data_IF_566530882636
#
_entry.id   IF_566530882636
#
_cell.length_a   1.000
_cell.length_b   1.000
_cell.length_c   1.000
_cell.angle_alpha   90.00
_cell.angle_beta   90.00
_cell.angle_gamma   90.00
#
_symmetry.space_group_name_H-M   'P 1'
#
loop_
_entity.id
_entity.type
_entity.pdbx_description
1 polymer ?
#
# COMPACT_ATOMS: atom_id res chain seq x y z
N UNK A 1 6.86 -4.23 24.90
CA UNK A 1 6.19 -5.46 24.74
C UNK A 1 4.93 -5.10 23.14
N UNK A 2 5.23 -5.05 22.75
CA UNK A 2 4.20 -4.88 21.81
C UNK A 2 4.65 -5.55 20.41
N UNK A 3 3.47 -6.94 20.15
CA UNK A 3 3.66 -7.59 19.38
C UNK A 3 2.76 -7.27 18.43
N UNK A 4 3.08 -8.17 16.97
CA UNK A 4 2.23 -8.21 15.54
C UNK A 4 3.06 -7.96 14.21
N UNK A 5 2.42 -8.73 13.72
CA UNK A 5 2.74 -9.12 11.93
C UNK A 5 2.28 -8.11 10.79
N UNK A 6 3.12 -8.58 10.07
CA UNK A 6 2.72 -8.94 8.40
C UNK A 6 1.93 -7.67 7.54
N UNK A 7 2.51 -7.44 6.42
CA UNK A 7 2.09 -7.89 4.49
C UNK A 7 2.13 -6.32 3.78
N UNK A 8 3.04 -6.18 2.56
CA UNK A 8 2.82 -5.28 1.71
C UNK A 8 2.72 -5.28 0.18
N UNK A 9 2.08 -4.10 -0.72
CA UNK A 9 1.93 -4.80 -2.19
C UNK A 9 2.14 -3.88 -2.90
N UNK A 10 3.20 -3.41 -4.43
CA UNK A 10 3.18 -2.42 -5.30
C UNK A 10 3.14 -2.77 -6.48
N UNK A 11 2.64 -1.49 -7.60
CA UNK A 11 3.26 -1.34 -8.71
C UNK A 11 2.44 -0.47 -9.40
N UNK A 12 2.83 0.09 -10.60
CA UNK A 12 4.62 0.70 -10.75
C UNK A 12 4.32 2.09 -11.76
N UNK A 13 5.21 3.65 -11.32
CA UNK A 13 6.11 4.02 -12.23
C UNK A 13 7.27 5.07 -11.85
N UNK A 14 8.21 4.97 -11.95
CA UNK A 14 9.19 5.76 -11.63
C UNK A 14 9.94 5.87 -10.43
N UNK A 15 11.77 5.90 -10.68
CA UNK A 15 12.99 6.07 -9.90
C UNK A 15 12.17 5.72 -8.34
N UNK A 16 12.56 4.31 -8.06
CA UNK A 16 12.81 3.93 -7.00
C UNK A 16 13.95 3.61 -6.58
N UNK A 17 14.44 4.99 -5.49
CA UNK A 17 16.16 4.50 -5.24
C UNK A 17 16.88 3.39 -5.18
N UNK A 18 16.20 1.98 -4.80
CA UNK A 18 16.61 1.17 -4.40
C UNK A 18 16.09 0.06 -5.35
N UNK A 19 15.84 0.41 -7.05
CA UNK A 19 16.17 -0.92 -7.71
C UNK A 19 16.96 -0.24 -8.84
N UNK A 20 17.65 -0.84 -9.90
CA UNK A 20 18.47 -0.63 -11.28
C UNK A 20 16.99 0.55 -12.11
N UNK A 21 17.84 1.69 -12.44
CA UNK A 21 16.60 1.99 -13.00
C UNK A 21 15.91 1.30 -13.84
N UNK A 22 14.39 1.26 -13.86
CA UNK A 22 13.19 0.39 -14.00
C UNK A 22 12.84 0.53 -15.66
N UNK A 23 13.56 1.80 -16.23
CA UNK A 23 13.94 1.72 -18.25
C UNK A 23 15.32 0.73 -18.20
N UNK A 24 16.45 0.91 -17.31
CA UNK A 24 16.93 0.01 -18.00
C UNK A 24 17.06 -1.46 -17.88
N UNK A 25 15.90 -2.43 -17.71
CA UNK A 25 15.50 -3.14 -17.98
C UNK A 25 13.86 -3.30 -18.50
N UNK A 26 13.89 -4.83 -18.61
CA UNK A 26 12.50 -5.16 -19.74
C UNK A 26 11.66 -4.92 -18.25
N UNK A 27 10.20 -4.34 -18.76
CA UNK A 27 9.17 -3.90 -17.89
C UNK A 27 8.45 -5.04 -16.53
N UNK A 28 8.47 -6.50 -16.94
CA UNK A 28 7.91 -7.21 -16.29
C UNK A 28 9.31 -7.61 -15.31
N UNK A 29 10.81 -7.54 -15.48
CA UNK A 29 11.87 -7.73 -14.97
C UNK A 29 12.02 -6.34 -13.93
N UNK A 30 11.47 -5.30 -14.24
CA UNK A 30 11.58 -4.27 -13.35
C UNK A 30 10.76 -4.34 -12.34
N UNK A 31 9.20 -4.72 -12.57
CA UNK A 31 8.39 -5.00 -11.81
C UNK A 31 8.73 -6.37 -10.68
N UNK A 32 9.02 -7.21 -11.09
CA UNK A 32 9.58 -8.38 -10.01
C UNK A 32 10.86 -7.90 -9.27
N UNK A 33 11.95 -6.92 -9.61
CA UNK A 33 12.62 -6.40 -8.98
C UNK A 33 12.22 -5.17 -7.83
N UNK A 34 11.63 -4.91 -7.97
CA UNK A 34 10.87 -3.48 -7.39
C UNK A 34 10.31 -4.14 -5.82
N UNK A 35 9.15 -5.31 -6.33
CA UNK A 35 8.20 -6.26 -5.59
C UNK A 35 9.48 -6.91 -4.63
N UNK A 36 10.56 -7.13 -5.16
CA UNK A 36 11.35 -8.11 -4.21
C UNK A 36 12.14 -7.20 -3.45
N UNK A 37 12.28 -5.51 -3.71
CA UNK A 37 13.15 -4.85 -3.12
C UNK A 37 12.55 -4.19 -2.12
N UNK A 38 11.27 -3.74 -2.37
CA UNK A 38 11.02 -3.54 -1.18
C UNK A 38 9.83 -4.32 -0.24
N UNK A 39 9.95 -5.73 -0.33
CA UNK A 39 9.82 -6.57 0.59
C UNK A 39 11.17 -7.10 1.47
N UNK A 40 12.30 -6.81 0.51
CA UNK A 40 13.79 -6.80 1.54
C UNK A 40 13.81 -5.73 2.70
N UNK A 41 13.17 -4.45 2.33
CA UNK A 41 13.08 -3.33 2.86
C UNK A 41 12.37 -3.26 4.19
N UNK A 42 10.84 -4.09 3.55
CA UNK A 42 10.10 -4.25 5.49
C UNK A 42 10.89 -5.22 5.84
N UNK A 43 11.20 -6.76 5.30
CA UNK A 43 12.36 -7.70 5.97
C UNK A 43 13.22 -6.93 7.23
N UNK A 44 13.66 -6.01 6.79
CA UNK A 44 15.08 -5.65 7.66
C UNK A 44 14.61 -4.57 9.12
N UNK A 45 12.75 -4.12 8.72
CA UNK A 45 12.02 -4.16 10.08
C UNK A 45 11.12 -4.60 11.17
N UNK A 46 11.05 -6.01 9.75
CA UNK A 46 10.83 -7.05 10.69
C UNK A 46 11.08 -8.76 10.09
N UNK A 47 12.39 -8.84 10.35
CA UNK A 47 12.66 -10.18 9.71
C UNK A 47 11.85 -11.76 10.12
N UNK A 48 10.90 -11.27 10.76
CA UNK A 48 10.29 -12.78 10.93
C UNK A 48 9.08 -12.68 10.95
N UNK A 49 8.74 -11.48 9.98
CA UNK A 49 7.12 -11.73 9.16
C UNK A 49 7.50 -12.32 7.70
N UNK A 50 6.14 -13.14 7.71
CA UNK A 50 5.81 -13.33 6.28
C UNK A 50 5.19 -12.62 5.09
N UNK A 51 6.20 -12.07 4.41
CA UNK A 51 6.10 -10.95 3.17
C UNK A 51 5.15 -12.11 1.61
N UNK A 52 4.29 -11.50 1.43
CA UNK A 52 3.67 -11.70 0.00
C UNK A 52 3.46 -10.42 -0.69
N UNK A 53 3.54 -10.38 -1.75
CA UNK A 53 3.15 -9.50 -2.75
C UNK A 53 2.59 -10.05 -4.14
N UNK A 54 2.19 -8.88 -4.61
CA UNK A 54 1.22 -8.92 -5.59
C UNK A 54 1.60 -8.14 -6.84
N UNK A 55 1.90 -8.39 -8.22
CA UNK A 55 2.24 -7.42 -8.85
C UNK A 55 1.15 -6.90 -9.95
N UNK A 56 0.63 -5.64 -10.00
CA UNK A 56 -0.38 -5.44 -10.91
C UNK A 56 -1.88 -6.61 -10.87
N UNK A 57 -2.29 -6.65 -9.42
CA UNK A 57 -3.14 -7.38 -9.17
C UNK A 57 -4.44 -7.10 -9.43
N UNK A 58 -5.38 -8.09 -9.88
CA UNK A 58 -7.16 -7.77 -9.97
C UNK A 58 -7.61 -7.54 -8.53
N UNK A 59 -8.63 -7.21 -8.28
CA UNK A 59 -9.55 -7.32 -7.32
C UNK A 59 -9.51 -8.35 -6.70
N UNK A 60 -10.12 -9.25 -7.53
CA UNK A 60 -10.07 -10.97 -6.90
C UNK A 60 -8.70 -11.68 -6.51
N UNK A 61 -7.62 -11.01 -6.51
CA UNK A 61 -6.03 -11.44 -6.34
C UNK A 61 -5.87 -11.02 -5.03
N UNK A 62 -6.23 -9.78 -5.33
CA UNK A 62 -5.94 -8.39 -3.77
C UNK A 62 -6.84 -9.58 -2.80
N UNK A 63 -8.14 -9.54 -3.07
CA UNK A 63 -9.23 -10.28 -2.23
C UNK A 63 -8.59 -11.30 -1.56
N UNK A 64 -8.09 -12.52 -2.35
CA UNK A 64 -7.59 -13.14 -2.05
C UNK A 64 -6.01 -13.46 -1.07
N UNK A 65 -5.60 -12.62 -1.68
CA UNK A 65 -4.71 -12.49 -0.35
C UNK A 65 -4.83 -11.77 0.63
N UNK A 66 -5.72 -10.52 0.81
CA UNK A 66 -6.11 -10.01 2.23
C UNK A 66 -7.16 -11.44 3.05
N UNK A 67 -7.52 -12.06 2.61
CA UNK A 67 -7.89 -12.96 3.09
C UNK A 67 -7.33 -13.97 4.01
N UNK A 68 -6.23 -14.50 2.94
CA UNK A 68 -5.14 -15.30 3.31
C UNK A 68 -3.89 -14.77 4.32
N UNK A 69 -3.91 -13.62 4.31
CA UNK A 69 -2.98 -12.71 5.40
C UNK A 69 -3.82 -12.92 6.58
N UNK A 70 -5.22 -12.22 6.60
CA UNK A 70 -6.06 -12.45 8.19
C UNK A 70 -6.15 -13.74 8.21
N UNK A 71 -6.55 -14.49 7.76
CA UNK A 71 -6.61 -16.13 8.34
C UNK A 71 -4.99 -16.59 8.51
N UNK A 72 -4.25 -16.02 8.28
CA UNK A 72 -2.74 -16.58 8.83
C UNK A 72 -2.57 -15.95 10.24
N UNK A 73 -2.56 -14.64 9.59
CA UNK A 73 -2.34 -13.32 11.31
C UNK A 73 -3.41 -13.93 12.08
N UNK A 74 -4.66 -14.12 12.17
CA UNK A 74 -5.76 -14.63 13.60
C UNK A 74 -5.86 -13.39 14.03
N UNK A 75 -5.29 -13.04 15.43
CA UNK A 75 -5.56 -11.94 16.11
C UNK A 75 -4.29 -11.12 16.00
N UNK A 76 -3.13 -11.36 15.50
CA UNK A 76 -2.27 -10.40 14.90
C UNK A 76 -2.23 -9.23 14.11
N UNK A 77 -2.05 -8.40 14.18
CA UNK A 77 -1.97 -7.23 12.63
C UNK A 77 -1.63 -7.80 12.15
N UNK A 78 -2.38 -7.33 10.64
CA UNK A 78 -2.07 -7.09 9.50
C UNK A 78 -1.71 -5.59 8.69
N UNK A 79 -0.76 -5.50 7.94
CA UNK A 79 -0.03 -4.80 7.45
C UNK A 79 -0.57 -4.48 6.23
N UNK A 80 -1.15 -3.34 5.19
CA UNK A 80 -1.64 -3.35 3.91
C UNK A 80 -0.87 -2.43 2.98
N UNK A 81 -0.08 -2.59 2.07
CA UNK A 81 0.50 -1.47 1.45
C UNK A 81 -0.50 -1.34 0.13
N UNK A 82 -0.21 0.13 -0.34
CA UNK A 82 -1.07 0.54 -1.19
C UNK A 82 0.10 1.53 -2.28
N UNK A 83 0.56 1.10 -3.16
CA UNK A 83 1.14 1.93 -4.49
C UNK A 83 0.75 2.25 -5.45
N UNK A 84 0.12 3.29 -5.25
CA UNK A 84 -0.95 3.71 -6.51
C UNK A 84 -0.11 4.90 -7.20
N UNK A 85 0.69 4.66 -7.74
CA UNK A 85 1.35 5.70 -9.02
C UNK A 85 0.65 5.40 -10.34
N UNK A 86 0.82 4.09 -10.49
CA UNK A 86 0.63 3.91 -12.35
C UNK A 86 -0.91 3.87 -12.42
N UNK A 87 -1.95 4.35 -11.30
CA UNK A 87 -3.28 4.32 -11.53
C UNK A 87 -3.91 5.46 -11.38
N UNK A 88 -5.50 5.83 -11.43
CA UNK A 88 -5.47 7.23 -11.34
C UNK A 88 -6.23 7.58 -9.92
N UNK A 89 -5.64 8.59 -9.36
CA UNK A 89 -6.33 9.16 -7.78
C UNK A 89 -7.11 8.40 -7.04
N UNK A 90 -7.11 7.74 -5.64
CA UNK A 90 -8.16 7.88 -5.19
C UNK A 90 -9.74 8.58 -4.91
N UNK A 91 -10.90 8.10 -5.28
CA UNK A 91 -11.68 9.04 -5.36
C UNK A 91 -12.56 9.88 -4.41
N UNK A 92 -13.31 10.50 -4.38
CA UNK A 92 -14.01 11.02 -2.87
C UNK A 92 -14.91 10.39 -2.47
N UNK A 93 -15.34 9.05 -3.16
CA UNK A 93 -16.16 7.58 -2.81
C UNK A 93 -15.48 6.61 -2.18
N UNK A 94 -14.00 6.87 -1.52
CA UNK A 94 -13.57 6.19 -1.04
C UNK A 94 -13.03 4.50 -1.97
N UNK A 95 -12.39 4.48 -3.30
CA UNK A 95 -12.17 4.07 -4.30
C UNK A 95 -10.76 4.21 -4.04
N UNK A 96 -10.04 2.88 -4.01
CA UNK A 96 -8.70 2.89 -5.00
C UNK A 96 -8.89 1.83 -5.71
N UNK A 97 -7.48 2.28 -6.62
CA UNK A 97 -7.53 1.46 -8.02
C UNK A 97 -6.71 0.37 -8.40
N UNK A 98 -6.97 -0.52 -9.45
CA UNK A 98 -6.42 -1.76 -9.53
C UNK A 98 -6.43 -2.07 -11.19
N UNK A 99 -5.72 -3.15 -11.82
CA UNK A 99 -6.19 -3.04 -13.17
C UNK A 99 -7.14 -4.79 -12.94
N UNK A 100 -7.91 -4.58 -14.52
CA UNK A 100 -8.39 -5.70 -14.83
C UNK A 100 -7.27 -7.20 -15.32
N UNK A 101 -7.37 -7.97 -15.63
CA UNK A 101 -6.18 -9.24 -15.93
C UNK A 101 -6.19 -8.83 -17.41
N UNK A 102 -6.62 -7.97 -18.12
CA UNK A 102 -5.89 -7.64 -19.48
C UNK A 102 -5.00 -6.31 -19.77
N UNK A 103 -5.37 -5.94 -18.45
CA UNK A 103 -4.32 -4.35 -18.14
C UNK A 103 -4.90 -3.38 -19.15
N UNK A 104 -6.27 -3.14 -19.59
CA UNK A 104 -6.72 -2.41 -20.79
C UNK A 104 -7.55 -1.32 -19.71
N UNK A 105 -8.06 -1.74 -18.47
CA UNK A 105 -8.86 -0.99 -17.44
C UNK A 105 -8.86 -0.67 -16.03
N UNK A 106 -8.55 0.06 -15.58
CA UNK A 106 -8.52 0.45 -13.97
C UNK A 106 -9.74 -0.22 -13.29
N UNK A 107 -9.66 -0.98 -12.48
CA UNK A 107 -11.27 -1.33 -11.51
C UNK A 107 -11.25 -0.51 -10.29
N UNK A 108 -12.25 0.03 -9.96
CA UNK A 108 -12.37 0.74 -8.66
C UNK A 108 -12.47 -0.61 -7.83
N UNK A 109 -11.74 -0.27 -6.45
CA UNK A 109 -11.65 -0.92 -5.36
C UNK A 109 -12.36 -0.38 -4.21
N UNK A 110 -13.87 -0.54 -3.69
CA UNK A 110 -13.88 0.36 -2.13
C UNK A 110 -12.97 0.02 -1.38
N UNK A 111 -12.85 1.08 -0.66
CA UNK A 111 -11.97 0.83 1.20
C UNK A 111 -13.10 0.13 2.19
N UNK A 112 -14.35 0.22 1.32
CA UNK A 112 -15.20 -0.52 2.53
C UNK A 112 -15.35 -2.18 2.84
N UNK A 113 -14.58 -2.41 1.23
CA UNK A 113 -14.37 -3.68 0.81
C UNK A 113 -13.34 -4.39 1.30
N UNK A 114 -12.19 -4.00 1.00
CA UNK A 114 -11.00 -3.76 1.47
C UNK A 114 -10.68 -3.79 2.87
N UNK A 115 -11.18 -3.18 3.97
CA UNK A 115 -11.33 -3.10 5.44
C UNK A 115 -12.07 -4.16 5.45
N UNK A 116 -13.22 -4.72 4.71
CA UNK A 116 -14.28 -6.12 5.42
C UNK A 116 -13.06 -7.22 5.24
N UNK A 117 -11.94 -7.18 4.46
CA UNK A 117 -11.20 -8.51 4.08
C UNK A 117 -10.33 -8.66 5.20
N UNK A 118 -9.64 -7.80 5.51
CA UNK A 118 -8.48 -7.30 6.26
C UNK A 118 -8.86 -7.13 7.81
N UNK A 119 -9.63 -6.95 8.13
CA UNK A 119 -10.43 -6.23 9.74
C UNK A 119 -8.81 -5.88 10.31
N UNK A 120 -9.93 -6.01 11.93
CA UNK A 120 -8.90 -5.65 13.12
C UNK A 120 -7.79 -6.82 13.30
N UNK A 121 -6.71 -6.26 14.46
CA UNK A 121 -5.94 -5.62 14.23
C UNK A 121 -5.28 -5.08 12.45
N UNK A 122 -5.71 -3.78 11.94
CA UNK A 122 -4.77 -3.82 10.74
C UNK A 122 -4.25 -2.46 10.83
N UNK A 123 -2.76 -2.25 9.63
CA UNK A 123 -2.40 -0.91 9.44
C UNK A 123 -2.29 -1.08 8.33
N UNK A 124 -2.53 0.26 7.84
CA UNK A 124 -2.41 0.43 5.99
C UNK A 124 -0.96 1.73 5.99
N UNK A 125 -0.96 1.55 4.47
CA UNK A 125 0.35 2.48 4.05
C UNK A 125 -0.18 3.03 2.47
N UNK A 126 -0.58 3.97 2.53
CA UNK A 126 -1.23 4.34 0.99
C UNK A 126 -0.30 5.30 0.24
N UNK A 127 0.92 5.11 -0.27
CA UNK A 127 1.68 5.66 -1.17
C UNK A 127 0.99 5.80 -2.81
N UNK A 128 0.33 7.01 -2.29
CA UNK A 128 -0.38 7.23 -3.60
C UNK A 128 -0.87 9.37 -3.56
N UNK A 129 -1.19 9.60 -4.34
CA UNK A 129 -1.53 11.15 -4.94
C UNK A 129 -2.96 11.23 -4.45
N UNK A 130 -3.40 12.44 -3.23
CA UNK A 130 -4.62 12.73 -2.95
C UNK A 130 -5.01 11.01 -1.66
N UNK A 131 -3.89 10.62 -0.96
CA UNK A 131 -4.31 9.63 -0.25
C UNK A 131 -5.43 10.02 0.95
N UNK A 132 -5.52 11.12 0.92
CA UNK A 132 -5.88 11.63 1.78
C UNK A 132 -7.56 11.27 1.81
N UNK A 133 -8.12 11.37 0.98
CA UNK A 133 -9.51 10.54 0.07
C UNK A 133 -9.50 9.30 0.86
N UNK A 134 -8.67 8.32 0.96
CA UNK A 134 -8.45 7.04 1.64
C UNK A 134 -8.50 7.27 3.39
N UNK A 135 -7.94 8.19 3.55
CA UNK A 135 -8.30 8.05 5.04
C UNK A 135 -9.53 8.81 5.58
N UNK A 136 -10.09 9.88 4.54
CA UNK A 136 -11.44 10.61 4.87
C UNK A 136 -12.21 9.05 4.98
N UNK A 137 -12.49 7.89 3.83
CA UNK A 137 -13.69 6.86 3.86
C UNK A 137 -13.18 6.17 4.81
N UNK A 138 -12.02 6.13 5.38
CA UNK A 138 -11.94 5.33 6.94
C UNK A 138 -12.28 5.77 8.13
N UNK A 139 -12.64 6.96 7.85
CA UNK A 139 -13.04 7.71 9.05
C UNK A 139 -14.37 7.39 9.41
N UNK A 140 -15.51 7.79 7.77
CA UNK A 140 -16.99 7.54 7.81
C UNK A 140 -17.01 6.26 8.26
N UNK A 141 -16.38 5.30 7.58
CA UNK A 141 -16.21 3.47 7.92
C UNK A 141 -15.92 3.68 9.73
N UNK A 142 -15.55 3.95 10.28
CA UNK A 142 -14.56 4.10 11.69
C UNK A 142 -16.12 4.35 13.10
N UNK A 143 -16.69 5.86 12.07
CA UNK A 143 -17.59 6.54 12.92
C UNK A 143 -18.54 5.47 13.06
N UNK A 144 -18.96 4.76 11.53
CA UNK A 144 -20.17 4.07 11.12
C UNK A 144 -20.07 2.68 12.53
N UNK A 145 -19.17 2.26 12.67
CA UNK A 145 -18.54 0.83 13.00
C UNK A 145 -18.35 1.65 14.83
N UNK A 146 -18.40 2.94 15.04
CA UNK A 146 -18.57 3.13 16.64
C UNK A 146 -19.76 2.69 16.96
N UNK A 147 -20.96 3.70 16.15
CA UNK A 147 -22.34 3.30 16.01
C UNK A 147 -22.59 2.31 16.56
N UNK A 148 -22.14 1.44 16.19
CA UNK A 148 -22.26 -0.19 16.35
C UNK A 148 -22.35 -0.70 17.95
N UNK A 149 -21.06 0.26 18.22
CA UNK A 149 -20.19 -0.98 19.25
C UNK A 149 -19.18 -1.10 19.04
N UNK A 150 -18.93 -1.65 17.37
CA UNK A 150 -17.27 -1.97 17.33
C UNK A 150 -16.27 -1.55 17.53
N UNK A 151 -15.57 -1.67 18.84
CA UNK A 151 -13.76 -0.62 18.45
C UNK A 151 -13.06 -1.45 17.62
N UNK A 152 -12.37 -0.85 16.73
CA UNK A 152 -11.55 -1.34 15.45
C UNK A 152 -10.04 -0.26 16.32
N UNK A 153 -9.05 -1.80 15.58
CA UNK A 153 -7.91 -1.94 15.63
C UNK A 153 -7.22 -1.03 14.29
N UNK A 154 -7.30 0.14 13.82
CA UNK A 154 -6.83 0.41 12.42
C UNK A 154 -6.14 2.00 12.81
N UNK A 155 -4.67 1.20 12.15
CA UNK A 155 -3.99 2.55 11.93
C UNK A 155 -3.32 2.75 10.14
N UNK A 156 -3.61 3.99 10.01
CA UNK A 156 -3.63 4.65 8.53
C UNK A 156 -2.74 5.66 8.84
N UNK A 157 -1.27 5.12 7.49
CA UNK A 157 -0.28 6.03 7.03
C UNK A 157 -0.50 6.79 5.37
N UNK A 158 -0.64 7.69 5.49
CA UNK A 158 -1.00 8.02 3.90
C UNK A 158 0.03 9.57 3.45
N UNK A 159 0.28 9.29 2.27
CA UNK A 159 1.35 10.05 1.96
C UNK A 159 1.28 11.48 1.81
N UNK A 160 -0.42 11.69 1.29
CA UNK A 160 -0.41 13.49 1.43
C UNK A 160 -1.88 13.63 1.55
N UNK A 161 -2.29 14.70 1.62
CA UNK A 161 -3.49 15.08 2.01
C UNK A 161 -4.26 14.85 1.00
N UNK A 162 -6.06 14.71 0.60
CA UNK A 162 -6.80 14.91 -0.18
C UNK A 162 -6.58 15.43 -1.47
N UNK A 163 -5.90 16.81 -1.44
CA UNK A 163 -5.88 17.75 -2.28
C UNK A 163 -4.83 18.05 -2.83
N UNK A 164 -3.65 17.19 -2.66
CA UNK A 164 -2.28 17.35 -2.80
C UNK A 164 -1.85 16.14 -3.99
N UNK A 165 -0.96 16.11 -4.39
CA UNK A 165 -0.23 15.20 -5.72
C UNK A 165 1.13 15.13 -4.72
N UNK A 166 1.68 14.20 -5.04
CA UNK A 166 2.61 13.86 -5.07
C UNK A 166 4.28 14.38 -5.84
N UNK A 167 5.07 14.93 -5.57
CA UNK A 167 6.41 15.58 -5.88
C UNK A 167 6.53 14.60 -7.32
N UNK A 168 6.75 15.29 -8.63
CA UNK A 168 7.23 14.68 -9.72
C UNK A 168 8.77 15.02 -10.25
N UNK A 169 8.91 15.80 -9.42
CA UNK A 169 10.24 16.76 -9.62
C UNK A 169 11.78 15.09 -9.65
N UNK A 170 12.22 15.35 -10.80
CA UNK A 170 13.52 14.08 -11.21
C UNK A 170 14.57 13.90 -9.80
N UNK A 171 14.62 15.29 -8.95
CA UNK A 171 15.36 15.09 -7.88
C UNK A 171 15.27 14.14 -6.30
N UNK A 172 13.46 13.39 -6.98
CA UNK A 172 12.84 12.90 -5.50
C UNK A 172 12.61 11.75 -6.23
N UNK A 173 12.76 10.43 -5.83
CA UNK A 173 12.07 9.28 -5.75
C UNK A 173 10.59 9.81 -6.35
N UNK A 174 9.88 8.03 -6.72
CA UNK A 174 8.45 8.94 -6.90
C UNK A 174 8.05 8.05 -5.69
N UNK A 175 8.54 7.01 -5.62
CA UNK A 175 8.18 6.53 -3.43
C UNK A 175 8.65 7.05 -2.54
N UNK A 176 8.83 8.64 -2.52
CA UNK A 176 9.37 9.27 -1.71
C UNK A 176 8.55 8.97 0.11
N UNK A 177 7.41 8.53 -0.16
CA UNK A 177 6.60 8.29 1.09
C UNK A 177 7.52 6.85 1.67
N UNK A 178 7.14 5.75 0.78
CA UNK A 178 7.45 4.85 1.02
C UNK A 178 9.11 4.45 1.87
N UNK A 179 9.92 4.96 0.73
CA UNK A 179 11.45 5.10 1.11
C UNK A 179 11.53 5.87 2.29
N UNK A 180 11.03 6.90 2.98
CA UNK A 180 11.06 7.36 4.15
C UNK A 180 10.76 6.44 5.29
N UNK A 181 9.60 5.87 5.06
CA UNK A 181 9.42 4.66 5.79
C UNK A 181 10.06 3.39 5.95
N UNK A 182 10.91 2.94 4.90
CA UNK A 182 11.08 1.88 4.72
C UNK A 182 13.30 1.78 4.64
N UNK A 183 13.64 3.12 4.32
CA UNK A 183 14.90 3.28 3.97
C UNK A 183 15.33 5.05 4.63
N UNK A 184 14.84 5.11 5.75
CA UNK A 184 15.20 6.62 6.28
C UNK A 184 16.47 6.88 6.20
N UNK A 185 17.59 6.20 6.69
CA UNK A 185 18.92 6.87 6.82
C UNK A 185 19.10 7.50 5.67
N UNK A 186 19.07 6.36 4.58
CA UNK A 186 19.51 6.41 2.57
C UNK A 186 18.37 7.80 2.07
N UNK A 187 16.99 8.11 2.90
CA UNK A 187 16.60 9.40 2.39
C UNK A 187 17.14 10.37 2.72
N UNK A 188 17.48 10.32 4.67
CA UNK A 188 17.64 11.80 4.84
C UNK A 188 19.46 11.90 4.35
N UNK A 189 20.07 11.15 3.72
CA UNK A 189 21.13 11.45 3.78
C UNK A 189 21.03 12.17 2.56
N UNK A 190 20.88 11.93 1.59
CA UNK A 190 20.48 12.25 0.31
C UNK A 190 19.35 13.48 0.18
N UNK A 191 18.66 13.81 1.74
CA UNK A 191 17.83 14.92 1.42
C UNK A 191 17.48 15.15 2.40
#
# INVERSE_FOLDING_TARGET
>A
MFWCHNVQLVNLFFLAFLVPDPFSMAPPKALEAIGKALSLQYERWQPKARYKYQLDPTVEEVKKLCNTCRKFAKTERVLFHYNGHGVPKPTTNGEIWLFNRSYTQYIPLPIAELDSWLKSPSIYVFDCSAAGNIVNAFIELLDASACSGTVKDCILLAACEAHETLPQSAEFPADVFTSCLTTPIQMALRW
#
